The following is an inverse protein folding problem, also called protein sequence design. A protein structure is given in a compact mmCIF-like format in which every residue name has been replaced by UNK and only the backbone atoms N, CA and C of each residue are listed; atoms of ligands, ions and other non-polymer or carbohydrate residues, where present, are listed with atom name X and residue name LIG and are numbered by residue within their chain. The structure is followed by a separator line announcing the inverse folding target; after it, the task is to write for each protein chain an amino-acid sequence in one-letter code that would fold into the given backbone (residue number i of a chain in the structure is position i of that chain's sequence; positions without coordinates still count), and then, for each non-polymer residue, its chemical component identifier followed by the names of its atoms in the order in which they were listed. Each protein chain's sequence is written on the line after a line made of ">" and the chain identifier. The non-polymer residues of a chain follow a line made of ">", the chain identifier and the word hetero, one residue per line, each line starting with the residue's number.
data_IF_423740547967
#
_entry.id   IF_423740547967
#
_cell.length_a   1.000
_cell.length_b   1.000
_cell.length_c   1.000
_cell.angle_alpha   90.00
_cell.angle_beta   90.00
_cell.angle_gamma   90.00
#
_symmetry.space_group_name_H-M   'P 1'
#
loop_
_entity.id
_entity.type
_entity.pdbx_description
1 polymer ?
#
# COMPACT_ATOMS: atom_id res chain seq x y z
N UNK A 1 5.71 -4.85 6.22
CA UNK A 1 4.41 -5.14 5.95
C UNK A 1 3.26 -4.68 4.77
N UNK A 2 2.21 -5.24 4.54
CA UNK A 2 1.69 -5.16 2.69
C UNK A 2 0.39 -5.21 3.63
N UNK A 3 -0.21 -4.08 2.28
CA UNK A 3 -1.01 -3.42 1.58
C UNK A 3 -2.06 -3.66 0.65
N UNK A 4 -3.24 -4.21 0.85
CA UNK A 4 -4.45 -4.31 -0.11
C UNK A 4 -5.14 -3.55 0.04
N UNK A 5 -5.86 -3.14 -1.68
CA UNK A 5 -6.88 -2.59 -1.84
C UNK A 5 -8.13 -3.79 -1.83
N UNK A 6 -8.80 -3.64 -1.13
CA UNK A 6 -10.39 -4.66 -1.77
C UNK A 6 -11.89 -4.05 -2.30
N UNK A 7 -12.24 -4.53 -3.38
CA UNK A 7 -13.29 -4.26 -3.28
C UNK A 7 -14.20 -5.57 -4.19
N UNK A 8 -15.62 -5.23 -2.95
CA UNK A 8 -16.83 -6.41 -3.11
C UNK A 8 -15.78 -7.90 -2.81
N UNK A 9 -14.74 -7.92 -2.10
CA UNK A 9 -14.06 -9.25 -1.88
C UNK A 9 -12.56 -9.29 -2.64
N UNK A 10 -12.38 -9.12 -3.51
CA UNK A 10 -11.44 -8.86 -4.53
C UNK A 10 -10.60 -7.90 -4.21
N UNK A 11 -9.34 -8.18 -4.35
CA UNK A 11 -7.85 -7.47 -4.36
C UNK A 11 -7.93 -6.66 -6.06
N UNK A 12 -7.54 -5.35 -5.51
CA UNK A 12 -7.66 -4.54 -6.68
C UNK A 12 -6.13 -3.78 -6.82
N UNK A 13 -5.90 -3.91 -5.81
CA UNK A 13 -4.07 -3.06 -5.38
C UNK A 13 -3.55 -3.73 -4.14
N UNK A 14 -2.49 -3.58 -4.75
CA UNK A 14 -1.27 -4.19 -3.27
C UNK A 14 -0.20 -3.21 -3.36
N UNK A 15 0.36 -3.27 -2.21
CA UNK A 15 1.34 -2.70 -2.15
C UNK A 15 2.20 -3.64 -0.66
N UNK A 16 3.81 -3.42 -0.62
CA UNK A 16 4.17 -4.01 0.21
C UNK A 16 5.66 -3.10 1.01
N UNK A 17 5.11 -2.36 1.74
CA UNK A 17 6.94 -1.67 2.71
C UNK A 17 7.65 -2.76 3.67
N UNK A 18 8.48 -2.62 3.24
CA UNK A 18 10.46 -3.46 4.27
C UNK A 18 10.65 -2.08 4.49
N UNK A 19 10.57 -2.22 5.83
CA UNK A 19 11.34 -1.16 6.98
C UNK A 19 12.01 -1.97 8.30
N UNK A 20 12.78 -0.99 8.69
CA UNK A 20 13.58 -1.42 10.21
C UNK A 20 12.45 -1.17 11.16
N UNK A 21 11.28 -0.12 10.87
CA UNK A 21 10.79 -0.08 12.02
C UNK A 21 10.98 1.06 12.55
N UNK A 22 12.07 2.20 11.82
CA UNK A 22 12.66 3.68 12.37
C UNK A 22 13.50 4.36 11.39
N UNK A 23 14.42 4.27 10.86
CA UNK A 23 14.78 4.80 9.91
C UNK A 23 14.80 4.57 8.37
N UNK A 24 14.50 3.42 8.17
CA UNK A 24 14.55 3.42 6.58
C UNK A 24 12.89 2.32 5.89
N UNK A 25 12.66 3.06 4.98
CA UNK A 25 11.49 2.57 4.48
C UNK A 25 11.61 2.70 3.07
N UNK A 26 11.10 1.50 2.47
CA UNK A 26 11.28 0.48 1.11
C UNK A 26 10.23 0.30 0.39
N UNK A 27 9.34 0.75 -0.75
CA UNK A 27 8.11 0.63 -1.06
C UNK A 27 8.13 -0.34 -2.45
N UNK A 28 8.05 -1.71 -2.47
CA UNK A 28 7.59 -2.34 -3.13
C UNK A 28 6.61 -2.90 -4.13
N UNK A 29 6.75 -3.64 -4.76
CA UNK A 29 5.93 -4.38 -5.54
C UNK A 29 4.23 -3.58 -5.57
N UNK A 30 4.23 -2.38 -5.74
CA UNK A 30 3.26 -1.58 -5.64
C UNK A 30 1.85 -1.81 -7.37
N UNK A 31 1.05 -2.25 -7.19
CA UNK A 31 0.14 -2.17 -8.25
C UNK A 31 -1.36 -1.95 -8.39
N UNK A 32 -1.73 -1.70 -9.36
CA UNK A 32 -3.48 -1.71 -9.55
C UNK A 32 -3.75 -2.03 -10.65
N UNK A 33 -4.92 -3.12 -10.91
CA UNK A 33 -5.45 -3.84 -11.61
C UNK A 33 -5.88 -2.90 -12.68
N UNK A 34 -5.84 -3.33 -13.87
CA UNK A 34 -5.92 -2.50 -15.47
C UNK A 34 -6.77 -1.79 -15.27
N UNK A 35 -8.17 -2.30 -15.13
CA UNK A 35 -9.89 -2.17 -14.75
C UNK A 35 -10.01 -0.77 -14.10
N UNK A 36 -9.18 -1.15 -12.75
CA UNK A 36 -9.20 -0.24 -11.72
C UNK A 36 -8.33 1.57 -11.97
N UNK A 37 -6.99 1.38 -12.59
CA UNK A 37 -6.42 2.56 -12.72
C UNK A 37 -7.02 3.83 -13.02
N UNK A 38 -6.41 5.17 -13.19
CA UNK A 38 -6.99 6.25 -13.25
C UNK A 38 -8.20 6.62 -12.11
N UNK A 39 -8.23 5.81 -11.00
CA UNK A 39 -9.31 6.47 -9.79
C UNK A 39 -8.31 6.73 -8.73
N UNK A 40 -7.15 7.12 -8.86
CA UNK A 40 -6.35 7.27 -7.64
C UNK A 40 -6.38 6.38 -6.23
N UNK A 41 -5.97 5.14 -6.49
CA UNK A 41 -6.39 3.88 -5.64
C UNK A 41 -4.78 4.17 -5.34
N UNK A 42 -3.90 4.16 -6.22
CA UNK A 42 -2.59 4.20 -5.88
C UNK A 42 -2.09 4.92 -4.52
N UNK A 43 -3.15 6.66 -5.21
CA UNK A 43 -2.79 7.53 -4.75
C UNK A 43 -2.64 7.37 -3.08
N UNK A 44 -3.96 6.81 -2.82
CA UNK A 44 -5.25 6.80 -1.35
C UNK A 44 -3.97 5.59 -1.17
N UNK A 45 -3.78 4.64 -1.26
CA UNK A 45 -2.78 3.70 -0.56
C UNK A 45 -1.58 3.99 -0.63
N UNK A 46 -0.68 4.65 -0.95
CA UNK A 46 0.63 4.98 -0.61
C UNK A 46 0.18 6.27 0.71
N UNK A 47 -0.54 6.92 0.49
CA UNK A 47 -0.83 8.12 1.62
C UNK A 47 -1.38 7.26 2.49
N UNK A 48 -2.42 6.41 2.89
CA UNK A 48 -1.83 5.51 4.19
C UNK A 48 -0.95 5.16 4.66
N UNK A 49 -0.06 4.38 3.38
CA UNK A 49 1.14 4.05 4.27
C UNK A 49 2.11 4.90 4.82
N UNK A 50 2.31 6.12 3.90
CA UNK A 50 3.02 7.20 4.97
C UNK A 50 2.48 7.73 5.76
N UNK A 51 1.28 7.75 5.65
CA UNK A 51 1.23 8.36 7.32
C UNK A 51 0.58 7.43 8.16
N UNK A 52 0.69 6.10 7.99
CA UNK A 52 0.51 5.21 9.10
C UNK A 52 0.97 5.06 10.22
N UNK A 53 1.05 5.29 11.72
CA UNK A 53 1.74 5.15 12.49
C UNK A 53 2.37 3.71 12.73
N UNK A 54 4.11 3.45 12.19
CA UNK A 54 4.27 2.03 11.98
C UNK A 54 5.25 2.34 13.52
N UNK A 55 4.52 1.56 14.33
CA UNK A 55 4.52 0.94 15.70
C UNK A 55 4.86 -0.51 15.80
N UNK A 56 6.19 -0.46 15.90
CA UNK A 56 6.62 -1.96 15.95
C UNK A 56 6.60 -1.92 17.52
N UNK A 57 6.55 -3.55 17.52
CA UNK A 57 5.31 -4.53 18.26
C UNK A 57 6.58 -4.86 19.45
#
# INVERSE_FOLDING_TARGET
>A
MCYGVYDEGEMIAFARLVTDGATMYYLCDVFVLDEYRGQGISKKLIDTIVNAQITTS
#
